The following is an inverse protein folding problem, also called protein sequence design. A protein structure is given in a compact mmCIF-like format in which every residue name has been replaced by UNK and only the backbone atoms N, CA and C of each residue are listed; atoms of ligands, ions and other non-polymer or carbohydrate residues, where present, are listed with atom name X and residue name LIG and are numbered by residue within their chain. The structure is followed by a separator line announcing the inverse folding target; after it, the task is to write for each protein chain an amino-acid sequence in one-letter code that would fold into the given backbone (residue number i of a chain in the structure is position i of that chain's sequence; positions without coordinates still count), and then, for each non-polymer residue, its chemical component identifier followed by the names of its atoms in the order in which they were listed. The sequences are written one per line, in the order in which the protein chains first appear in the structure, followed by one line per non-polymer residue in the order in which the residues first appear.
data_IF_490864044151
#
_entry.id   IF_490864044151
#
_cell.length_a   1.000
_cell.length_b   1.000
_cell.length_c   1.000
_cell.angle_alpha   90.00
_cell.angle_beta   90.00
_cell.angle_gamma   90.00
#
_symmetry.space_group_name_H-M   'P 1'
#
loop_
_entity.id
_entity.type
_entity.pdbx_description
1 polymer ?
#
# COMPACT_ATOMS: atom_id res chain seq x y z
N UNK A 1 -9.25 6.43 -18.05
CA UNK A 1 -9.51 6.89 -16.52
C UNK A 1 -10.51 7.38 -16.22
N UNK A 2 -10.18 6.96 -14.64
CA UNK A 2 -11.54 6.94 -13.98
C UNK A 2 -10.55 7.70 -12.15
N UNK A 3 -11.48 8.61 -11.42
CA UNK A 3 -10.78 8.97 -10.81
C UNK A 3 -12.26 8.23 -9.99
N UNK A 4 -11.96 7.43 -8.85
CA UNK A 4 -13.02 6.90 -7.72
C UNK A 4 -12.81 6.98 -6.35
N UNK A 5 -13.54 7.96 -5.40
CA UNK A 5 -13.55 8.01 -4.45
C UNK A 5 -13.82 6.30 -3.56
N UNK A 6 -13.06 6.54 -2.94
CA UNK A 6 -13.32 5.31 -1.96
C UNK A 6 -13.58 5.94 -0.53
N UNK A 7 -13.68 4.78 0.62
CA UNK A 7 -14.21 5.42 1.97
C UNK A 7 -12.57 5.26 2.85
N UNK A 8 -12.46 6.70 2.92
CA UNK A 8 -10.98 7.35 2.87
C UNK A 8 -9.71 7.77 2.64
N UNK A 9 -9.75 7.48 0.82
CA UNK A 9 -9.07 8.19 0.11
C UNK A 9 -9.89 7.99 -1.39
N UNK A 10 -9.34 9.10 -2.26
CA UNK A 10 -9.20 9.13 -3.70
C UNK A 10 -8.38 7.95 -4.45
N UNK A 11 -8.92 7.19 -5.23
CA UNK A 11 -8.40 6.36 -6.19
C UNK A 11 -8.36 7.06 -7.36
N UNK A 12 -7.04 7.17 -7.81
CA UNK A 12 -6.78 7.56 -9.69
C UNK A 12 -6.26 6.30 -10.04
N UNK A 13 -6.70 5.86 -11.29
CA UNK A 13 -6.32 4.78 -12.33
C UNK A 13 -6.03 5.52 -13.21
N UNK A 14 -4.63 5.20 -14.23
CA UNK A 14 -4.00 5.75 -15.27
C UNK A 14 -3.37 7.02 -14.85
N UNK A 15 -2.92 7.57 -13.78
CA UNK A 15 -2.14 8.61 -13.34
C UNK A 15 -0.98 8.27 -13.28
N UNK A 16 0.30 8.97 -13.40
CA UNK A 16 1.51 9.45 -13.47
C UNK A 16 2.24 8.59 -12.45
N UNK A 17 2.47 7.06 -12.60
CA UNK A 17 2.97 6.31 -11.63
C UNK A 17 4.53 6.57 -12.07
N UNK A 18 5.42 6.52 -10.85
CA UNK A 18 7.48 6.34 -11.17
C UNK A 18 6.84 4.86 -11.95
N UNK A 19 8.71 5.27 -12.29
CA UNK A 19 8.56 3.88 -13.23
C UNK A 19 9.81 3.19 -11.94
N UNK A 20 8.70 1.69 -11.96
CA UNK A 20 9.32 0.55 -11.16
C UNK A 20 8.22 0.70 -9.81
N UNK A 21 7.09 1.56 -9.73
CA UNK A 21 6.22 1.66 -8.54
C UNK A 21 4.70 1.05 -9.67
N UNK A 22 3.98 0.30 -8.69
CA UNK A 22 2.21 -0.01 -9.44
C UNK A 22 0.95 0.90 -9.18
N UNK A 23 2.03 1.54 -7.82
CA UNK A 23 0.99 2.53 -6.85
C UNK A 23 2.08 3.50 -5.99
N UNK A 24 1.24 4.70 -5.83
CA UNK A 24 1.31 5.79 -4.86
C UNK A 24 0.78 6.09 -4.35
N UNK A 25 0.44 6.05 -3.21
CA UNK A 25 -0.20 6.79 -1.63
C UNK A 25 1.04 8.83 -1.56
N UNK A 26 -0.53 9.92 -2.18
CA UNK A 26 -0.20 11.00 -1.50
C UNK A 26 -1.04 11.55 -0.55
N UNK A 27 -0.68 11.42 0.61
CA UNK A 27 -1.99 11.47 1.66
C UNK A 27 -3.10 11.14 1.67
N UNK A 28 -4.58 11.49 1.29
CA UNK A 28 -5.77 10.80 0.66
C UNK A 28 -5.60 10.40 -0.96
N UNK A 29 -4.50 10.88 -1.36
CA UNK A 29 -4.87 10.41 -2.60
C UNK A 29 -3.81 8.95 -2.99
N UNK A 30 -4.41 8.26 -3.67
CA UNK A 30 -3.69 6.54 -4.20
C UNK A 30 -4.02 6.65 -6.16
N UNK A 31 -3.17 6.70 -6.35
CA UNK A 31 -2.54 6.73 -7.68
C UNK A 31 -2.15 5.45 -8.31
N UNK A 32 -2.62 4.77 -9.04
CA UNK A 32 -2.32 3.50 -9.29
C UNK A 32 -2.32 3.33 -10.98
N UNK A 33 -1.25 2.60 -11.93
CA UNK A 33 -1.30 2.36 -12.89
C UNK A 33 -2.34 1.52 -13.44
N UNK A 34 -2.60 1.67 -14.96
CA UNK A 34 -3.83 1.39 -15.45
C UNK A 34 -3.75 -0.11 -15.31
N UNK A 35 -4.77 -0.88 -14.91
CA UNK A 35 -4.89 -2.38 -14.82
C UNK A 35 -4.27 -2.88 -13.43
N UNK A 36 -4.02 -2.39 -12.83
CA UNK A 36 -3.66 -2.66 -11.28
C UNK A 36 -4.43 -1.74 -10.23
N UNK A 37 -5.58 -1.15 -11.06
CA UNK A 37 -6.44 -0.59 -9.95
C UNK A 37 -7.40 -1.81 -9.10
N UNK A 38 -7.38 -3.15 -9.80
CA UNK A 38 -8.52 -4.09 -9.45
C UNK A 38 -7.45 -4.88 -8.65
N UNK A 39 -6.09 -4.93 -8.29
CA UNK A 39 -5.35 -5.77 -7.11
C UNK A 39 -5.85 -5.39 -5.71
N UNK A 40 -6.40 -6.21 -5.35
CA UNK A 40 -6.23 -5.97 -3.89
C UNK A 40 -5.37 -6.20 -2.64
N UNK A 41 -4.26 -6.88 -3.04
CA UNK A 41 -3.09 -6.82 -2.79
C UNK A 41 -2.44 -5.37 -2.84
N UNK A 42 -2.38 -4.40 -3.62
CA UNK A 42 -2.05 -3.48 -4.01
C UNK A 42 -2.69 -2.21 -3.27
N UNK A 43 -3.93 -2.35 -3.02
CA UNK A 43 -5.08 -1.06 -3.02
C UNK A 43 -4.72 -1.40 -1.23
N UNK A 44 -4.76 -2.65 -0.89
CA UNK A 44 -4.51 -2.73 0.97
C UNK A 44 -3.19 -2.42 1.43
N UNK A 45 -2.55 -2.64 0.40
CA UNK A 45 -0.81 -1.82 0.74
C UNK A 45 -1.01 0.20 0.41
N UNK A 46 -1.65 0.64 -0.53
CA UNK A 46 -1.47 1.68 -0.26
C UNK A 46 -2.50 1.97 0.67
N UNK A 47 -3.75 1.89 0.94
CA UNK A 47 -4.36 2.17 2.20
C UNK A 47 -3.28 2.20 3.44
N UNK A 48 -2.64 1.42 3.66
CA UNK A 48 -1.96 1.59 4.70
C UNK A 48 -1.05 2.70 4.96
N UNK A 49 -0.56 3.52 3.48
CA UNK A 49 0.41 4.29 3.41
C UNK A 49 -0.84 5.50 3.73
N UNK A 50 -2.09 5.88 2.98
CA UNK A 50 -2.58 6.63 3.65
C UNK A 50 -3.33 6.67 5.15
N UNK A 51 -3.07 5.64 5.82
CA UNK A 51 -3.20 5.94 7.48
C UNK A 51 -2.11 5.71 8.09
N UNK A 52 -0.81 5.89 7.06
CA UNK A 52 0.07 6.21 7.64
C UNK A 52 0.56 7.39 7.33
N UNK A 53 -0.10 8.25 6.27
CA UNK A 53 0.32 9.28 5.94
C UNK A 53 -1.10 10.25 6.94
N UNK A 54 -1.93 10.17 7.52
CA UNK A 54 -2.82 10.59 8.12
C UNK A 54 -2.16 10.30 9.84
N UNK A 55 -1.15 9.09 9.77
CA UNK A 55 -0.67 9.44 11.73
C UNK A 55 0.29 10.58 11.37
N UNK A 56 1.38 10.94 10.63
CA UNK A 56 2.65 11.31 10.58
C UNK A 56 2.91 12.43 10.04
N UNK A 57 1.57 12.98 9.02
CA UNK A 57 1.65 13.71 8.36
C UNK A 57 2.79 13.37 7.24
N UNK A 58 2.61 14.06 6.45
CA UNK A 58 3.52 14.36 4.94
C UNK A 58 5.09 14.92 5.44
N UNK A 59 4.97 15.57 6.08
CA UNK A 59 6.67 15.56 7.06
C UNK A 59 6.96 14.64 7.65
N UNK A 60 6.47 13.99 8.94
CA UNK A 60 6.80 13.12 9.68
C UNK A 60 7.02 11.52 8.76
N UNK A 61 5.79 11.33 7.50
CA UNK A 61 6.26 10.08 6.67
C UNK A 61 7.66 9.99 6.22
N UNK A 62 7.66 11.62 5.60
CA UNK A 62 8.70 11.76 4.74
C UNK A 62 10.45 11.71 5.61
N UNK A 63 10.46 12.22 6.36
CA UNK A 63 11.80 12.12 7.82
C UNK A 63 11.78 10.57 7.80
N UNK A 64 10.64 9.92 8.28
CA UNK A 64 10.81 8.62 8.62
C UNK A 64 11.12 7.41 7.61
N UNK A 65 10.67 7.75 6.15
CA UNK A 65 10.66 6.73 5.09
C UNK A 65 11.88 7.06 4.42
N UNK A 66 12.64 8.35 4.36
CA UNK A 66 14.05 8.48 3.81
C UNK A 66 15.05 8.38 4.53
N UNK A 67 14.60 8.56 5.66
CA UNK A 67 15.60 8.36 6.71
C UNK A 67 16.24 7.00 7.12
N UNK A 68 15.10 6.30 7.03
CA UNK A 68 15.17 4.64 7.25
C UNK A 68 15.87 3.68 5.84
N UNK A 69 15.47 4.65 4.73
CA UNK A 69 16.15 4.20 3.22
C UNK A 69 17.84 4.86 3.52
N UNK A 70 18.08 6.11 3.40
CA UNK A 70 19.29 6.66 3.72
C UNK A 70 20.21 5.74 4.57
N UNK A 71 19.12 5.25 5.84
CA UNK A 71 20.34 4.57 6.96
C UNK A 71 20.85 3.05 6.06
N UNK A 72 19.58 2.58 5.64
CA UNK A 72 20.02 1.39 4.85
C UNK A 72 21.37 1.56 3.42
N UNK A 73 20.81 2.79 2.82
CA UNK A 73 21.84 3.27 1.99
C UNK A 73 23.29 3.13 2.68
N UNK A 74 23.62 3.73 4.05
CA UNK A 74 24.81 4.48 3.84
C UNK A 74 25.18 2.52 4.70
N UNK A 75 24.49 1.68 5.31
CA UNK A 75 24.87 0.61 5.61
C UNK A 75 25.44 -0.24 4.81
N UNK A 76 25.63 0.11 3.16
CA UNK A 76 26.14 -0.69 1.51
C UNK A 76 24.81 -1.25 1.16
N UNK A 77 23.55 -1.62 1.73
CA UNK A 77 22.85 -1.91 0.99
C UNK A 77 22.15 -1.40 -0.37
N UNK A 78 21.93 -2.13 -1.29
CA UNK A 78 21.34 -1.64 -3.22
C UNK A 78 19.73 -1.44 -2.74
N UNK A 79 19.48 -0.76 -3.72
CA UNK A 79 18.03 0.46 -3.66
C UNK A 79 16.88 -0.10 -3.21
N UNK A 80 16.40 -1.73 -3.99
CA UNK A 80 16.27 -2.42 -3.42
C UNK A 80 15.95 -3.13 -2.01
N UNK A 81 17.25 -3.21 -1.36
CA UNK A 81 17.87 -4.00 -0.46
C UNK A 81 17.50 -2.92 0.75
N UNK A 82 17.66 -1.88 0.58
CA UNK A 82 17.22 -0.46 1.64
C UNK A 82 15.34 0.12 1.26
N UNK A 83 14.69 -0.04 0.71
CA UNK A 83 13.52 -0.29 0.15
C UNK A 83 12.81 -1.37 1.39
N UNK A 84 13.13 -2.45 0.91
CA UNK A 84 12.73 -4.04 1.15
C UNK A 84 12.70 -3.70 3.31
N UNK A 85 14.08 -3.03 3.21
CA UNK A 85 13.86 -2.70 4.63
C UNK A 85 13.65 -1.54 6.11
N UNK A 86 12.61 -0.74 4.81
CA UNK A 86 11.81 0.66 5.76
C UNK A 86 10.80 -0.07 6.11
N UNK A 87 10.98 0.20 7.09
CA UNK A 87 9.43 -0.14 8.69
C UNK A 87 8.19 0.10 8.24
N UNK A 88 7.82 1.44 7.37
CA UNK A 88 6.59 1.81 6.67
C UNK A 88 5.91 0.66 5.32
N UNK A 89 7.28 0.35 4.80
CA UNK A 89 6.82 -0.91 3.86
C UNK A 89 6.88 -2.19 4.16
N UNK A 90 7.35 -2.72 5.32
CA UNK A 90 7.00 -3.99 5.62
C UNK A 90 5.91 -3.80 6.64
N UNK A 91 5.28 -2.69 7.37
CA UNK A 91 3.91 -2.88 7.87
C UNK A 91 3.04 -2.70 6.42
N UNK A 92 3.25 -2.46 5.42
CA UNK A 92 2.18 -2.43 4.54
C UNK A 92 2.08 -3.39 3.75
N UNK A 93 3.30 -4.22 3.84
CA UNK A 93 2.97 -5.58 3.40
C UNK A 93 2.57 -6.62 3.75
N UNK A 94 3.06 -6.18 5.29
CA UNK A 94 2.42 -7.36 6.15
C UNK A 94 0.83 -6.96 6.28
N UNK A 95 0.21 -5.57 6.21
CA UNK A 95 -0.93 -5.72 6.63
C UNK A 95 -1.83 -5.88 5.45
N UNK A 96 -1.48 -5.62 4.22
CA UNK A 96 -2.16 -6.19 2.96
C UNK A 96 -2.30 -7.42 2.97
N UNK A 97 -1.30 -8.67 2.69
CA UNK A 97 -1.08 -9.69 3.10
C UNK A 97 -2.14 -10.49 4.44
N UNK A 98 -2.09 -9.86 5.35
CA UNK A 98 -2.82 -10.80 6.46
C UNK A 98 -4.59 -10.23 6.24
N UNK A 99 -4.72 -9.08 5.77
CA UNK A 99 -5.96 -8.68 5.33
C UNK A 99 -6.41 -9.68 4.55
N UNK A 100 -5.99 -9.96 3.22
CA UNK A 100 -6.30 -10.82 2.85
C UNK A 100 -6.08 -12.21 3.06
N UNK A 101 -5.51 -12.56 3.51
CA UNK A 101 -5.94 -13.92 4.19
C UNK A 101 -7.28 -14.38 4.75
N UNK A 102 -7.70 -12.60 5.87
CA UNK A 102 -8.47 -12.75 6.55
C UNK A 102 -9.55 -12.36 5.75
N UNK A 103 -9.86 -11.78 4.59
CA UNK A 103 -10.97 -11.83 3.87
C UNK A 103 -11.55 -12.83 3.18
N UNK A 104 -10.08 -13.70 2.82
CA UNK A 104 -10.51 -14.99 2.25
C UNK A 104 -11.08 -15.87 2.92
N UNK A 105 -11.10 -16.23 4.14
CA UNK A 105 -11.11 -17.07 5.18
C UNK A 105 -12.63 -16.24 5.73
N UNK A 106 -13.20 -15.30 5.25
CA UNK A 106 -14.29 -14.47 5.60
C UNK A 106 -15.46 -15.01 5.10
N UNK A 107 -14.93 -14.98 3.05
CA UNK A 107 -15.64 -15.62 2.12
C UNK A 107 -15.89 -17.24 2.14
N UNK A 108 -14.99 -17.55 2.70
CA UNK A 108 -14.49 -19.54 3.04
C UNK A 108 -15.90 -19.47 3.96
N UNK A 109 -16.41 -18.31 4.46
CA UNK A 109 -17.08 -19.07 6.13
C UNK A 109 -18.63 -18.27 6.04
N UNK A 110 -18.72 -17.31 4.96
CA UNK A 110 -19.78 -16.99 4.53
C UNK A 110 -20.56 -17.49 3.45
N UNK A 111 -19.90 -18.55 2.94
CA UNK A 111 -20.60 -20.01 1.82
C UNK A 111 -21.74 -20.56 2.94
N UNK A 112 -23.07 -20.40 3.17
CA UNK A 112 -23.72 -21.16 3.95
C UNK A 112 -23.67 -22.67 3.61
N UNK A 113 -23.24 -23.51 4.78
CA UNK A 113 -23.59 -24.77 5.09
C UNK A 113 -24.28 -25.35 4.00
N UNK A 114 -24.10 -25.48 2.87
CA UNK A 114 -25.10 -25.61 2.24
C UNK A 114 -25.82 -27.46 2.82
N UNK A 115 -26.59 -27.20 3.54
CA UNK A 115 -27.89 -28.76 4.27
C UNK A 115 -28.56 -27.95 2.71
N UNK A 116 -29.52 -29.40 3.15
CA UNK A 116 -29.31 -30.78 3.24
C UNK A 116 -28.57 -31.40 2.77
#
# INVERSE_FOLDING_TARGET
MGIERREGYLLWEGGPVPRGADGITLGSLVIVREGRGESPLLLRHEQVHVRQWRRYGLVGFSVRYLGWYLLWRLRGHGHRGAYLRIPLEIEAAWISRRSLATAVTDELTTEPAARP
#
